data_IF_896700423433
#
_entry.id   IF_896700423433
#
_cell.length_a   1.000
_cell.length_b   1.000
_cell.length_c   1.000
_cell.angle_alpha   90.00
_cell.angle_beta   90.00
_cell.angle_gamma   90.00
#
_symmetry.space_group_name_H-M   'P 1'
#
loop_
_entity.id
_entity.type
_entity.pdbx_description
1 polymer ?
#
# COMPACT_ATOMS: atom_id res chain seq x y z
N UNK A 1 -30.89 -7.99 2.84
CA UNK A 1 -30.15 -7.25 1.87
C UNK A 1 -30.73 -6.07 1.14
N UNK A 2 -32.36 -6.28 0.46
CA UNK A 2 -32.84 -5.69 -0.27
C UNK A 2 -33.26 -4.46 -0.12
N UNK A 3 -33.41 -4.09 1.45
CA UNK A 3 -33.88 -2.39 2.21
C UNK A 3 -32.93 -1.38 1.61
N UNK A 4 -31.57 -2.03 0.83
CA UNK A 4 -30.92 -0.79 0.06
C UNK A 4 -31.17 -0.37 -1.37
N UNK A 5 -31.99 -0.83 -1.66
CA UNK A 5 -33.03 -1.21 -3.31
C UNK A 5 -34.30 -0.25 -3.02
N UNK A 6 -34.74 -0.25 -1.78
CA UNK A 6 -35.86 0.09 -1.63
C UNK A 6 -35.39 1.73 -0.86
N UNK A 7 -35.85 2.65 -1.65
CA UNK A 7 -35.21 4.11 -1.13
C UNK A 7 -36.61 4.58 -0.68
N UNK A 8 -37.72 4.20 -0.38
CA UNK A 8 -38.79 4.73 0.09
C UNK A 8 -39.17 4.38 1.38
N UNK A 9 -38.42 3.42 1.63
CA UNK A 9 -39.05 2.15 2.83
C UNK A 9 -40.30 1.94 2.52
N UNK A 10 -41.06 1.24 1.12
CA UNK A 10 -42.67 0.99 1.24
C UNK A 10 -42.66 -0.44 0.95
N UNK A 11 -41.67 -1.09 1.25
CA UNK A 11 -41.47 -2.80 1.06
C UNK A 11 -41.81 -3.11 -0.02
N UNK A 12 -41.72 -2.38 -1.41
CA UNK A 12 -42.27 -2.72 -2.83
C UNK A 12 -40.91 -1.85 -3.63
N UNK A 13 -40.70 -2.63 -5.12
CA UNK A 13 -39.39 -1.84 -5.94
C UNK A 13 -40.62 -1.60 -6.92
N UNK A 14 -40.48 -0.06 -7.00
CA UNK A 14 -40.50 0.29 -8.89
C UNK A 14 -39.38 -0.04 -9.52
N UNK A 15 -39.64 -0.34 -10.86
CA UNK A 15 -39.05 -0.52 -12.29
C UNK A 15 -37.23 0.63 -12.12
N UNK A 16 -37.88 2.04 -11.50
CA UNK A 16 -36.70 2.83 -11.57
C UNK A 16 -35.70 2.53 -10.56
N UNK A 17 -36.08 2.03 -9.10
CA UNK A 17 -35.33 1.60 -7.70
C UNK A 17 -34.56 0.60 -7.97
N UNK A 18 -35.26 -0.67 -8.73
CA UNK A 18 -34.66 -1.82 -9.24
C UNK A 18 -33.59 -1.51 -10.25
N UNK A 19 -34.04 -1.05 -11.25
CA UNK A 19 -32.57 -0.62 -12.24
C UNK A 19 -31.98 0.07 -11.76
N UNK A 20 -31.66 1.09 -10.78
CA UNK A 20 -30.69 1.89 -10.26
C UNK A 20 -29.76 0.95 -9.42
N UNK A 21 -30.34 0.12 -8.70
CA UNK A 21 -29.67 -1.13 -7.46
C UNK A 21 -29.08 -2.70 -8.80
N UNK A 22 -29.98 -2.90 -9.48
CA UNK A 22 -29.47 -4.22 -10.21
C UNK A 22 -29.06 -3.39 -11.50
N UNK A 23 -28.23 -2.64 -12.39
CA UNK A 23 -27.77 -2.57 -13.13
C UNK A 23 -26.28 -2.55 -13.14
N UNK A 24 -25.85 -3.34 -13.39
CA UNK A 24 -24.37 -4.11 -13.32
C UNK A 24 -24.09 -3.75 -15.04
N UNK A 25 -24.87 -2.96 -16.08
CA UNK A 25 -23.65 -2.71 -17.40
C UNK A 25 -23.41 -3.87 -18.01
N UNK A 26 -23.85 -5.31 -17.53
CA UNK A 26 -24.28 -6.19 -18.75
C UNK A 26 -25.48 -6.78 -18.95
N UNK A 27 -26.47 -6.47 -17.85
CA UNK A 27 -27.68 -6.61 -18.75
C UNK A 27 -28.24 -5.59 -19.10
N UNK A 28 -28.99 -5.41 -20.68
CA UNK A 28 -29.59 -4.05 -21.18
C UNK A 28 -30.85 -3.93 -20.69
N UNK A 29 -31.46 -2.49 -20.57
CA UNK A 29 -32.30 -1.96 -19.86
C UNK A 29 -33.63 -3.03 -20.22
N UNK A 30 -33.62 -4.06 -21.28
CA UNK A 30 -34.85 -4.52 -22.03
C UNK A 30 -34.51 -5.73 -21.12
N UNK A 31 -33.74 -6.59 -20.88
CA UNK A 31 -33.62 -7.74 -20.17
C UNK A 31 -33.77 -7.35 -18.71
N UNK A 32 -33.70 -6.64 -18.28
CA UNK A 32 -33.24 -5.91 -16.95
C UNK A 32 -35.15 -6.22 -16.31
N UNK A 33 -35.81 -5.61 -17.51
CA UNK A 33 -37.63 -5.43 -17.69
C UNK A 33 -37.99 -6.64 -17.93
N UNK A 34 -37.31 -7.65 -18.55
CA UNK A 34 -37.71 -9.05 -18.79
C UNK A 34 -37.78 -9.31 -17.27
N UNK A 35 -36.73 -9.66 -17.36
CA UNK A 35 -36.18 -10.35 -15.37
C UNK A 35 -37.29 -9.48 -14.03
N UNK A 36 -37.77 -8.01 -14.21
CA UNK A 36 -38.23 -7.16 -13.36
C UNK A 36 -39.77 -8.28 -13.28
N UNK A 37 -40.61 -8.25 -14.78
CA UNK A 37 -41.56 -8.55 -15.08
C UNK A 37 -41.87 -10.16 -14.58
N UNK A 38 -40.22 -11.05 -14.79
CA UNK A 38 -40.04 -12.72 -14.24
C UNK A 38 -40.49 -13.16 -13.13
N UNK A 39 -40.10 -11.77 -12.20
CA UNK A 39 -40.00 -11.98 -10.70
C UNK A 39 -41.50 -11.51 -10.31
N UNK A 40 -41.84 -10.48 -10.93
CA UNK A 40 -43.16 -10.07 -10.31
C UNK A 40 -44.40 -10.98 -10.69
N UNK A 41 -44.61 -11.45 -11.74
CA UNK A 41 -45.73 -12.60 -11.92
C UNK A 41 -46.76 -12.28 -12.32
N UNK A 42 -46.89 -10.43 -12.08
CA UNK A 42 -48.22 -9.89 -12.28
C UNK A 42 -47.75 -8.44 -13.03
N UNK A 43 -48.65 -7.89 -13.73
CA UNK A 43 -48.14 -6.92 -14.01
C UNK A 43 -48.57 -5.78 -13.28
N UNK A 44 -48.03 -5.73 -12.21
CA UNK A 44 -47.88 -4.20 -11.10
C UNK A 44 -46.58 -3.63 -11.19
N UNK A 45 -46.94 -2.12 -11.25
CA UNK A 45 -45.27 -1.66 -11.44
C UNK A 45 -44.60 -1.59 -10.51
N UNK A 46 -44.74 -2.68 -9.22
CA UNK A 46 -44.17 -2.53 -7.91
C UNK A 46 -43.61 -3.78 -7.91
N UNK A 47 -42.66 -4.11 -7.78
CA UNK A 47 -42.11 -6.07 -7.37
C UNK A 47 -41.98 -5.83 -5.39
N UNK A 48 -42.98 -6.53 -4.91
CA UNK A 48 -42.54 -6.78 -3.64
C UNK A 48 -41.07 -7.42 -3.39
N UNK A 49 -40.61 -6.66 -2.56
CA UNK A 49 -38.95 -6.96 -1.65
C UNK A 49 -39.12 -8.67 -1.40
N UNK A 50 -40.53 -9.78 -0.96
CA UNK A 50 -40.47 -11.11 -0.32
C UNK A 50 -40.21 -11.81 -1.84
N UNK A 51 -41.03 -11.87 -2.77
CA UNK A 51 -40.76 -12.02 -4.03
C UNK A 51 -39.16 -12.36 -4.69
N UNK A 52 -39.20 -11.00 -4.27
CA UNK A 52 -37.37 -10.70 -4.87
C UNK A 52 -36.57 -11.80 -3.91
N UNK A 53 -36.49 -11.63 -2.39
CA UNK A 53 -36.27 -12.53 -1.71
C UNK A 53 -36.19 -13.99 -1.81
N UNK A 54 -37.16 -14.74 -2.42
CA UNK A 54 -37.81 -15.89 -2.80
C UNK A 54 -37.12 -16.28 -4.14
N UNK A 55 -37.11 -15.51 -5.12
CA UNK A 55 -36.10 -15.49 -6.59
C UNK A 55 -34.91 -15.64 -6.05
N UNK A 56 -34.04 -14.84 -4.74
CA UNK A 56 -32.49 -14.89 -5.20
C UNK A 56 -32.10 -15.91 -3.98
N UNK A 57 -33.21 -16.50 -3.42
CA UNK A 57 -32.47 -17.21 -2.92
C UNK A 57 -32.55 -18.67 -3.01
N UNK A 58 -33.22 -19.31 -4.23
CA UNK A 58 -33.36 -20.18 -5.41
C UNK A 58 -31.85 -19.97 -6.05
N UNK A 59 -31.26 -19.28 -5.70
CA UNK A 59 -30.07 -18.89 -6.56
C UNK A 59 -28.58 -18.49 -6.15
N UNK A 60 -28.78 -18.50 -4.27
CA UNK A 60 -27.42 -18.09 -3.73
C UNK A 60 -26.41 -19.41 -3.88
N UNK A 61 -26.79 -20.39 -4.39
CA UNK A 61 -25.58 -21.26 -4.86
C UNK A 61 -24.48 -21.73 -3.79
N UNK A 62 -23.05 -21.46 -4.58
CA UNK A 62 -22.14 -21.01 -3.45
C UNK A 62 -21.78 -19.98 -2.56
N UNK A 63 -22.61 -18.77 -2.83
CA UNK A 63 -22.51 -17.75 -1.61
C UNK A 63 -23.42 -17.86 -0.77
N UNK A 64 -24.49 -18.95 -0.60
CA UNK A 64 -25.19 -19.36 0.49
C UNK A 64 -24.41 -19.69 1.99
N UNK A 65 -23.57 -20.64 1.54
CA UNK A 65 -22.63 -20.58 3.16
C UNK A 65 -22.03 -18.84 3.35
N UNK A 66 -21.32 -18.53 2.47
CA UNK A 66 -20.75 -16.95 2.91
C UNK A 66 -21.79 -15.99 3.13
N UNK A 67 -23.11 -16.08 3.01
CA UNK A 67 -24.19 -15.04 3.57
C UNK A 67 -24.32 -15.44 4.80
N UNK A 68 -24.64 -16.48 5.04
CA UNK A 68 -24.71 -17.03 6.23
C UNK A 68 -23.80 -17.26 7.40
N UNK A 69 -22.59 -17.02 6.95
CA UNK A 69 -21.16 -16.76 7.50
C UNK A 69 -20.94 -15.10 7.86
N UNK A 70 -20.80 -14.72 7.18
CA UNK A 70 -21.36 -13.28 7.48
C UNK A 70 -22.54 -12.50 8.31
N UNK A 71 -23.99 -13.12 8.21
CA UNK A 71 -24.52 -13.06 9.35
C UNK A 71 -23.91 -13.52 10.85
N UNK A 72 -23.35 -14.27 10.57
CA UNK A 72 -22.65 -15.28 12.49
C UNK A 72 -21.62 -14.36 12.53
N UNK A 73 -21.06 -13.67 11.82
CA UNK A 73 -20.07 -13.05 11.72
C UNK A 73 -20.40 -11.36 12.45
N UNK A 74 -21.36 -10.45 11.92
CA UNK A 74 -22.68 -9.94 12.11
C UNK A 74 -22.76 -10.01 13.89
N UNK A 75 -23.63 -10.78 13.79
CA UNK A 75 -23.59 -11.65 15.28
C UNK A 75 -22.79 -11.79 16.29
N UNK A 76 -22.06 -11.79 15.87
CA UNK A 76 -20.63 -12.34 16.79
C UNK A 76 -20.02 -10.54 17.62
N UNK A 77 -20.37 -9.88 16.57
CA UNK A 77 -19.26 -8.90 16.30
C UNK A 77 -20.36 -8.10 17.06
N UNK A 78 -21.64 -7.72 17.52
CA UNK A 78 -22.21 -6.91 18.13
C UNK A 78 -22.51 -7.68 19.29
N UNK A 79 -22.37 -9.36 19.42
CA UNK A 79 -22.62 -9.65 21.15
C UNK A 79 -21.17 -9.13 21.85
N UNK A 80 -19.89 -8.75 21.14
CA UNK A 80 -18.91 -8.87 21.40
C UNK A 80 -18.83 -7.19 21.59
N UNK A 81 -19.92 -6.26 21.19
CA UNK A 81 -19.67 -5.30 21.73
C UNK A 81 -20.38 -4.46 22.61
N UNK A 82 -21.60 -5.04 22.48
CA UNK A 82 -22.71 -5.13 23.55
C UNK A 82 -21.98 -5.55 24.88
N UNK A 83 -21.03 -6.87 25.02
CA UNK A 83 -20.21 -7.72 26.17
C UNK A 83 -19.06 -6.29 26.37
N UNK A 84 -18.59 -6.13 25.47
CA UNK A 84 -17.31 -5.12 26.20
C UNK A 84 -17.97 -3.33 26.08
N UNK A 85 -19.44 -2.96 26.16
CA UNK A 85 -19.47 -1.42 25.98
C UNK A 85 -19.97 -1.48 27.83
N UNK A 86 -20.72 -2.74 28.64
CA UNK A 86 -21.16 -2.84 29.78
C UNK A 86 -19.79 -2.78 30.60
N UNK A 87 -18.74 -4.14 30.42
CA UNK A 87 -17.25 -3.94 31.14
C UNK A 87 -16.28 -2.87 31.15
N UNK A 88 -16.29 -1.32 30.24
CA UNK A 88 -15.35 -0.72 29.55
C UNK A 88 -15.00 0.17 30.34
N UNK A 89 -16.10 0.57 30.91
CA UNK A 89 -15.61 1.65 31.89
C UNK A 89 -15.43 1.40 33.35
N UNK A 90 -15.50 0.28 33.87
CA UNK A 90 -14.85 -0.49 35.02
C UNK A 90 -13.69 -1.23 35.01
N UNK A 91 -12.95 -1.62 33.23
CA UNK A 91 -11.73 -2.06 33.40
C UNK A 91 -10.83 -1.69 33.84
N UNK A 92 -9.82 -2.36 33.93
CA UNK A 92 -8.15 -1.86 33.68
C UNK A 92 -7.74 -1.01 32.53
N UNK A 93 -6.91 -0.23 32.49
CA UNK A 93 -6.14 0.61 31.46
C UNK A 93 -5.78 -0.38 30.27
N UNK A 94 -5.33 -1.51 30.56
CA UNK A 94 -4.85 -2.39 29.54
C UNK A 94 -5.86 -3.54 29.16
N UNK A 95 -7.10 -3.82 29.76
CA UNK A 95 -7.89 -4.04 29.07
C UNK A 95 -8.87 -3.48 28.36
N UNK A 96 -8.66 -1.94 28.83
CA UNK A 96 -9.76 -1.00 27.85
C UNK A 96 -8.86 -0.81 26.64
N UNK A 97 -7.41 -1.06 26.47
CA UNK A 97 -6.86 -0.61 25.17
C UNK A 97 -6.77 -2.10 24.63
N UNK A 98 -6.72 -3.30 25.27
CA UNK A 98 -6.76 -4.41 24.63
C UNK A 98 -8.43 -4.91 24.11
N UNK A 99 -9.57 -3.86 24.48
CA UNK A 99 -10.55 -3.62 23.86
C UNK A 99 -10.77 -2.71 22.45
N UNK A 100 -9.99 -1.99 22.81
CA UNK A 100 -10.16 -0.81 21.87
C UNK A 100 -9.04 -1.47 20.66
N UNK A 101 -8.18 -2.08 20.78
CA UNK A 101 -6.98 -3.30 19.90
C UNK A 101 -8.18 -4.03 18.95
N UNK A 102 -8.65 -4.97 19.77
CA UNK A 102 -9.45 -5.85 19.12
C UNK A 102 -10.77 -5.32 18.26
N UNK A 103 -11.45 -4.31 18.62
CA UNK A 103 -12.06 -3.45 17.72
C UNK A 103 -11.73 -3.35 16.34
N UNK A 104 -10.26 -2.06 16.55
CA UNK A 104 -9.33 -2.28 15.83
C UNK A 104 -8.66 -2.61 14.68
N UNK A 105 -8.49 -4.38 15.27
CA UNK A 105 -8.16 -5.33 14.39
C UNK A 105 -9.46 -6.14 13.55
N UNK A 106 -10.47 -6.25 14.13
CA UNK A 106 -11.98 -6.80 13.84
C UNK A 106 -12.10 -5.89 12.27
N UNK A 107 -11.81 -4.42 12.37
CA UNK A 107 -12.20 -3.51 11.44
C UNK A 107 -11.60 -3.68 10.25
N UNK A 108 -10.17 -4.31 10.60
CA UNK A 108 -8.93 -4.29 9.87
C UNK A 108 -9.17 -5.93 8.71
N UNK A 109 -9.65 -6.79 9.95
CA UNK A 109 -10.06 -7.27 8.91
C UNK A 109 -10.89 -7.89 8.41
N UNK A 110 -11.87 -7.38 8.47
CA UNK A 110 -13.22 -6.99 7.65
C UNK A 110 -12.87 -6.14 6.28
N UNK A 111 -11.95 -5.01 6.61
CA UNK A 111 -11.25 -4.19 5.14
C UNK A 111 -10.64 -4.89 4.02
N UNK A 112 -9.92 -6.20 4.92
CA UNK A 112 -8.75 -7.23 4.15
C UNK A 112 -10.01 -8.00 2.95
N UNK A 113 -11.02 -8.29 3.74
CA UNK A 113 -11.72 -9.10 3.07
C UNK A 113 -12.89 -8.52 2.36
N UNK A 114 -13.47 -7.28 2.49
CA UNK A 114 -13.85 -6.14 1.68
C UNK A 114 -12.87 -6.21 0.11
N UNK A 115 -11.76 -5.83 0.78
CA UNK A 115 -10.74 -5.63 -0.64
C UNK A 115 -10.44 -6.77 -1.94
N UNK A 116 -10.44 -8.25 -1.01
CA UNK A 116 -10.34 -9.69 -1.75
C UNK A 116 -11.85 -9.60 -2.51
N UNK A 117 -12.77 -8.74 -1.84
CA UNK A 117 -14.01 -9.10 -3.19
C UNK A 117 -13.97 -8.54 -3.58
N UNK A 118 -13.89 -6.93 -3.85
CA UNK A 118 -13.42 -6.14 -4.38
C UNK A 118 -12.63 -6.29 -5.73
N UNK A 119 -11.48 -7.15 -5.36
CA UNK A 119 -10.69 -7.34 -6.71
C UNK A 119 -11.35 -8.76 -7.34
N UNK A 120 -12.04 -9.67 -6.80
CA UNK A 120 -12.73 -10.79 -7.82
C UNK A 120 -13.83 -10.01 -8.23
N UNK A 121 -14.72 -9.12 -7.70
CA UNK A 121 -15.74 -8.78 -8.36
C UNK A 121 -15.32 -7.69 -9.90
N UNK A 122 -13.93 -7.11 -9.53
CA UNK A 122 -13.91 -6.31 -10.77
C UNK A 122 -13.31 -7.35 -11.72
N UNK A 123 -12.31 -8.85 -11.05
CA UNK A 123 -12.48 -9.55 -12.39
C UNK A 123 -13.64 -10.25 -13.32
N UNK A 124 -14.80 -10.46 -12.43
CA UNK A 124 -16.05 -10.98 -12.45
C UNK A 124 -16.74 -9.84 -13.58
N UNK A 125 -16.59 -8.52 -13.35
CA UNK A 125 -17.16 -7.60 -14.56
C UNK A 125 -16.23 -7.48 -15.91
N UNK A 126 -15.02 -7.71 -15.64
CA UNK A 126 -14.16 -7.81 -16.95
C UNK A 126 -14.43 -8.33 -18.01
N UNK A 127 -14.71 -10.05 -16.99
CA UNK A 127 -15.25 -11.11 -17.44
C UNK A 127 -16.19 -10.61 -18.63
N UNK A 128 -17.67 -10.65 -17.87
CA UNK A 128 -18.98 -10.26 -18.32
C UNK A 128 -18.84 -9.32 -19.67
N UNK A 129 -18.34 -8.26 -19.55
CA UNK A 129 -17.68 -7.28 -20.56
C UNK A 129 -17.14 -7.83 -21.76
N UNK A 130 -16.02 -9.05 -21.23
CA UNK A 130 -14.88 -8.89 -22.51
C UNK A 130 -15.96 -9.77 -23.27
N UNK A 131 -16.86 -10.69 -22.91
CA UNK A 131 -17.64 -11.88 -23.53
C UNK A 131 -18.19 -10.80 -25.13
N UNK A 132 -19.10 -9.92 -24.74
CA UNK A 132 -19.92 -9.26 -25.97
C UNK A 132 -18.81 -8.81 -26.91
N UNK A 133 -17.30 -8.13 -26.10
CA UNK A 133 -16.34 -7.73 -27.31
C UNK A 133 -15.96 -8.71 -27.99
N UNK A 134 -15.94 -9.87 -28.01
CA UNK A 134 -15.57 -10.97 -29.31
C UNK A 134 -16.58 -11.98 -29.88
N UNK A 135 -18.28 -11.17 -29.98
CA UNK A 135 -18.87 -11.72 -31.19
C UNK A 135 -19.09 -10.25 -31.76
N UNK A 136 -18.34 -9.33 -31.88
CA UNK A 136 -18.62 -8.13 -32.69
C UNK A 136 -17.23 -7.95 -33.54
N UNK A 137 -16.16 -8.50 -32.82
CA UNK A 137 -14.66 -8.38 -33.74
C UNK A 137 -15.01 -9.00 -35.14
N UNK A 138 -15.72 -8.78 -35.91
CA UNK A 138 -15.28 -8.83 -37.63
C UNK A 138 -15.79 -7.98 -38.13
N UNK A 139 -15.12 -6.56 -37.65
CA UNK A 139 -14.64 -5.57 -38.67
C UNK A 139 -14.27 -4.34 -38.17
N UNK A 140 -12.71 -3.85 -38.41
CA UNK A 140 -12.47 -2.41 -38.77
C UNK A 140 -12.15 -1.45 -37.43
N UNK A 141 -10.96 -1.45 -37.19
CA UNK A 141 -10.07 -0.76 -37.00
C UNK A 141 -10.67 0.82 -36.18
N UNK A 142 -10.15 1.43 -35.43
CA UNK A 142 -9.38 2.34 -34.93
C UNK A 142 -10.56 3.43 -34.20
N UNK A 143 -10.50 3.81 -32.92
CA UNK A 143 -9.97 4.95 -32.08
C UNK A 143 -10.18 4.82 -30.75
N UNK A 144 -9.19 5.97 -30.03
CA UNK A 144 -9.73 5.64 -28.34
C UNK A 144 -10.89 6.52 -28.22
N UNK A 145 -11.93 6.03 -27.50
CA UNK A 145 -12.92 7.49 -27.30
C UNK A 145 -12.42 7.18 -25.41
N UNK A 146 -12.03 7.91 -24.97
CA UNK A 146 -11.72 8.25 -23.78
C UNK A 146 -13.86 7.89 -23.08
N UNK A 147 -14.09 7.17 -21.92
CA UNK A 147 -14.74 7.18 -20.92
C UNK A 147 -14.48 7.37 -19.39
N UNK A 148 -15.97 8.72 -19.39
CA UNK A 148 -16.15 9.05 -17.96
C UNK A 148 -16.66 8.41 -17.36
N UNK A 149 -15.25 7.40 -16.28
CA UNK A 149 -16.24 6.99 -15.12
C UNK A 149 -16.64 8.50 -14.18
N UNK A 150 -17.80 8.31 -13.64
CA UNK A 150 -18.52 9.32 -13.15
C UNK A 150 -18.87 8.36 -11.65
N UNK A 151 -18.14 7.88 -10.89
CA UNK A 151 -18.46 7.31 -9.29
C UNK A 151 -19.05 8.61 -9.18
N UNK A 152 -20.78 8.83 -8.12
CA UNK A 152 -21.20 9.32 -7.12
C UNK A 152 -20.36 9.29 -5.98
N UNK A 153 -19.50 9.38 -5.22
CA UNK A 153 -19.75 9.68 -3.69
C UNK A 153 -19.54 11.06 -3.25
N UNK A 154 -21.12 11.35 -2.63
CA UNK A 154 -21.73 12.33 -2.10
C UNK A 154 -20.45 12.62 -0.84
N UNK A 155 -19.55 13.69 -0.78
CA UNK A 155 -19.63 14.39 0.99
C UNK A 155 -20.16 15.88 0.69
N UNK A 156 -21.31 15.38 2.09
CA UNK A 156 -21.75 16.62 2.38
C UNK A 156 -20.32 16.58 3.51
N UNK A 157 -21.18 18.25 3.75
CA UNK A 157 -20.95 19.08 5.10
C UNK A 157 -19.43 19.84 4.52
N UNK A 158 -19.57 21.46 4.63
CA UNK A 158 -19.48 22.29 5.43
C UNK A 158 -19.66 23.63 4.71
N UNK A 159 -20.64 24.30 5.61
CA UNK A 159 -21.20 25.50 5.10
C UNK A 159 -20.25 26.78 5.87
N UNK A 160 -20.20 27.26 5.26
CA UNK A 160 -19.89 29.12 5.69
C UNK A 160 -19.47 29.88 4.41
N UNK A 161 -20.48 30.36 4.00
CA UNK A 161 -20.59 31.54 3.23
C UNK A 161 -19.55 32.55 4.01
N UNK A 162 -19.06 34.20 3.75
CA UNK A 162 -19.24 35.00 3.81
C UNK A 162 -20.09 35.82 2.26
N UNK A 163 -21.39 36.53 2.01
CA UNK A 163 -21.50 37.12 0.79
C UNK A 163 -20.61 37.51 0.13
N UNK A 164 -20.56 38.13 -1.24
CA UNK A 164 -20.53 39.03 -2.01
C UNK A 164 -21.10 38.68 -3.18
N UNK A 165 -22.16 39.57 -3.72
CA UNK A 165 -22.30 40.05 -5.26
C UNK A 165 -23.25 41.09 -4.95
N UNK A 166 -23.58 42.11 -6.13
CA UNK A 166 -23.33 41.75 -7.47
C UNK A 166 -22.46 42.50 -8.33
N UNK A 167 -22.28 42.43 -9.27
CA UNK A 167 -21.97 42.98 -10.69
C UNK A 167 -20.96 43.47 -11.15
N UNK A 168 -20.62 42.67 -12.27
CA UNK A 168 -20.04 42.94 -13.57
C UNK A 168 -19.72 41.79 -14.50
N UNK A 169 -20.40 41.50 -15.60
CA UNK A 169 -20.21 40.39 -16.42
C UNK A 169 -18.72 40.87 -17.16
N UNK A 170 -17.64 39.41 -17.16
CA UNK A 170 -16.75 39.04 -17.50
C UNK A 170 -16.74 37.25 -17.72
N UNK A 171 -17.47 36.62 -18.24
CA UNK A 171 -17.29 35.60 -19.06
C UNK A 171 -15.83 34.96 -19.49
N UNK A 172 -14.81 34.45 -19.27
CA UNK A 172 -13.56 34.34 -20.06
C UNK A 172 -12.25 34.49 -19.01
N UNK A 173 -12.05 34.98 -17.86
CA UNK A 173 -10.83 34.53 -17.59
C UNK A 173 -11.07 33.37 -16.20
N UNK A 174 -10.76 32.28 -16.08
CA UNK A 174 -9.93 31.42 -15.11
C UNK A 174 -9.19 32.37 -13.88
N UNK A 175 -9.73 32.77 -13.05
CA UNK A 175 -8.83 33.90 -11.89
C UNK A 175 -7.68 33.14 -12.31
N UNK A 176 -6.29 34.00 -12.22
CA UNK A 176 -4.85 33.25 -11.95
C UNK A 176 -4.69 32.47 -11.00
N UNK A 177 -5.29 32.70 -9.92
CA UNK A 177 -5.60 32.22 -8.25
C UNK A 177 -5.96 30.69 -8.76
N UNK A 178 -6.84 30.68 -9.13
CA UNK A 178 -8.22 29.29 -9.78
C UNK A 178 -6.64 28.11 -10.35
N UNK A 179 -5.78 29.08 -11.03
CA UNK A 179 -5.26 28.37 -12.32
C UNK A 179 -3.84 27.71 -11.46
N UNK A 180 -3.62 28.57 -10.43
CA UNK A 180 -2.16 28.66 -9.04
C UNK A 180 -2.90 27.24 -8.41
N UNK A 181 -3.73 27.48 -7.73
CA UNK A 181 -4.45 26.28 -7.21
C UNK A 181 -5.11 24.47 -7.84
N UNK A 182 -5.00 24.91 -8.67
CA UNK A 182 -4.81 23.69 -10.02
C UNK A 182 -3.84 22.77 -9.72
N UNK A 183 -2.66 23.58 -10.02
CA UNK A 183 -1.47 23.23 -10.25
C UNK A 183 -0.99 22.51 -8.98
N UNK A 184 -1.71 23.64 -8.09
CA UNK A 184 -0.82 23.01 -6.36
C UNK A 184 -1.34 21.20 -6.31
N UNK A 185 -2.55 21.41 -6.55
CA UNK A 185 -3.72 20.15 -6.31
C UNK A 185 -2.86 18.83 -7.31
N UNK A 186 -2.81 19.67 -8.53
CA UNK A 186 -1.48 18.34 -9.44
C UNK A 186 -0.18 18.34 -8.29
N UNK A 187 0.54 18.31 -8.40
CA UNK A 187 1.55 18.70 -7.07
C UNK A 187 1.52 17.71 -6.18
N UNK A 188 0.60 18.30 -5.41
CA UNK A 188 -0.06 17.15 -4.73
C UNK A 188 -0.30 15.69 -4.88
N UNK A 189 -0.83 15.48 -6.09
CA UNK A 189 -1.89 14.23 -6.44
C UNK A 189 -0.35 13.40 -6.86
N UNK A 190 0.59 14.11 -7.70
CA UNK A 190 1.34 13.26 -7.93
C UNK A 190 2.88 13.06 -6.60
N UNK A 191 2.77 13.83 -5.86
CA UNK A 191 3.22 13.64 -4.39
C UNK A 191 2.58 12.01 -3.78
N UNK A 192 2.01 12.08 -3.96
CA UNK A 192 0.41 11.31 -3.37
C UNK A 192 1.05 10.12 -4.04
N UNK A 193 1.01 10.20 -5.43
CA UNK A 193 0.77 9.05 -6.39
C UNK A 193 2.44 8.48 -6.10
N UNK A 194 3.37 9.06 -5.84
CA UNK A 194 5.15 8.79 -5.62
C UNK A 194 4.93 7.79 -4.37
N UNK A 195 3.78 8.71 -3.43
CA UNK A 195 4.25 8.10 -1.90
C UNK A 195 2.96 6.29 -1.72
N UNK A 196 2.14 6.36 -2.65
CA UNK A 196 1.58 5.47 -2.72
C UNK A 196 2.02 4.42 -3.53
N UNK A 197 3.15 4.94 -4.64
CA UNK A 197 3.66 3.52 -4.90
C UNK A 197 5.13 3.35 -4.28
N UNK A 198 4.69 3.65 -3.07
CA UNK A 198 6.12 2.71 -2.18
C UNK A 198 5.44 1.81 -1.41
N UNK A 199 4.90 0.70 -1.78
CA UNK A 199 5.35 -0.68 -1.26
C UNK A 199 6.55 -0.92 -1.79
N UNK A 200 7.20 -1.48 -0.73
CA UNK A 200 8.60 -1.98 -1.78
C UNK A 200 8.35 -3.24 -2.69
N UNK A 201 8.65 -2.16 -4.24
CA UNK A 201 8.60 -3.25 -5.39
C UNK A 201 9.57 -4.19 -4.61
N UNK A 202 9.63 -5.46 -4.22
CA UNK A 202 10.43 -6.62 -4.21
C UNK A 202 10.28 -6.92 -5.87
N UNK A 203 11.31 -6.24 -6.53
CA UNK A 203 11.73 -7.21 -7.86
C UNK A 203 11.46 -8.48 -7.60
N UNK A 204 11.04 -9.41 -8.57
CA UNK A 204 9.99 -10.51 -8.95
C UNK A 204 11.78 -11.29 -9.20
N UNK A 205 11.97 -12.30 -7.78
CA UNK A 205 13.48 -13.10 -7.93
C UNK A 205 14.08 -13.14 -9.20
N UNK A 206 14.77 -12.52 -9.06
CA UNK A 206 16.13 -12.44 -11.02
C UNK A 206 17.12 -13.46 -10.36
N UNK A 207 16.86 -14.59 -10.73
CA UNK A 207 18.06 -15.46 -10.65
C UNK A 207 19.26 -15.03 -12.09
N UNK A 208 20.11 -14.36 -11.27
CA UNK A 208 21.00 -13.45 -12.37
C UNK A 208 21.90 -15.20 -13.20
N UNK A 209 21.37 -14.81 -14.11
CA UNK A 209 22.69 -15.88 -14.58
C UNK A 209 24.12 -15.38 -14.60
N UNK A 210 24.79 -16.77 -13.89
CA UNK A 210 26.16 -16.11 -13.74
C UNK A 210 27.38 -16.12 -14.90
N UNK A 211 26.64 -15.99 -16.02
CA UNK A 211 27.49 -15.63 -17.53
C UNK A 211 28.58 -14.38 -17.60
N UNK A 212 28.55 -13.51 -16.53
CA UNK A 212 28.91 -12.43 -16.61
C UNK A 212 30.51 -12.26 -15.51
N UNK A 213 31.86 -12.14 -16.31
CA UNK A 213 33.05 -12.20 -15.51
C UNK A 213 33.23 -11.76 -13.90
N UNK A 214 34.24 -12.28 -13.78
CA UNK A 214 34.10 -12.48 -12.48
C UNK A 214 34.19 -10.66 -11.81
N UNK A 215 34.28 -9.77 -12.42
CA UNK A 215 34.44 -8.48 -12.27
C UNK A 215 33.02 -7.80 -12.08
N UNK A 216 31.78 -8.68 -11.57
CA UNK A 216 30.32 -8.28 -11.25
C UNK A 216 29.94 -7.66 -9.67
N UNK A 217 30.98 -8.52 -8.70
CA UNK A 217 30.13 -8.14 -7.55
C UNK A 217 31.25 -7.13 -7.05
N UNK A 218 30.80 -6.64 -5.60
CA UNK A 218 31.16 -5.88 -4.80
C UNK A 218 30.92 -6.63 -3.24
N UNK A 219 32.16 -5.83 -2.31
CA UNK A 219 32.51 -6.52 -1.39
C UNK A 219 31.77 -5.59 -0.31
N UNK A 220 31.50 -6.11 0.67
CA UNK A 220 30.99 -5.49 1.93
C UNK A 220 31.73 -6.57 3.11
N UNK A 221 32.48 -5.71 3.21
CA UNK A 221 33.37 -5.43 4.98
C UNK A 221 32.91 -4.88 6.23
N UNK A 222 32.26 -5.43 7.28
CA UNK A 222 31.17 -5.57 8.52
C UNK A 222 32.81 -5.48 9.28
N UNK A 223 32.97 -4.29 10.48
CA UNK A 223 33.94 -5.40 11.49
C UNK A 223 33.02 -4.29 12.46
N UNK A 224 32.40 -4.93 13.47
CA UNK A 224 32.13 -4.74 15.30
C UNK A 224 33.30 -5.14 16.29
N UNK A 225 33.20 -3.79 16.67
CA UNK A 225 34.20 -3.86 17.73
C UNK A 225 33.69 -3.19 18.96
N UNK A 226 34.56 -3.80 20.02
CA UNK A 226 34.38 -2.94 21.67
C UNK A 226 35.37 -2.28 21.96
N UNK A 227 35.34 -1.07 22.39
CA UNK A 227 36.49 -0.52 23.03
C UNK A 227 36.29 0.09 24.56
N UNK A 228 37.53 0.00 24.88
CA UNK A 228 37.92 0.24 26.27
C UNK A 228 37.08 1.55 26.62
N UNK A 229 36.93 2.16 27.83
CA UNK A 229 36.11 3.45 27.76
C UNK A 229 37.06 4.56 28.16
N UNK A 230 38.34 4.11 28.60
CA UNK A 230 39.01 5.30 28.98
C UNK A 230 39.93 4.90 27.53
N UNK A 231 39.97 4.37 26.62
CA UNK A 231 40.72 4.48 25.38
C UNK A 231 39.58 4.65 23.98
N UNK A 232 38.49 5.67 24.72
CA UNK A 232 37.23 5.53 23.57
C UNK A 232 37.90 7.15 22.24
N UNK A 233 38.51 8.04 23.49
CA UNK A 233 39.01 9.29 22.71
C UNK A 233 40.33 9.20 21.53
N UNK A 234 41.00 8.18 21.66
CA UNK A 234 42.05 7.96 21.15
C UNK A 234 41.44 7.27 20.24
N UNK A 235 40.42 5.68 20.18
CA UNK A 235 39.90 4.84 19.14
C UNK A 235 39.06 5.94 18.03
N UNK A 236 38.72 7.18 18.84
CA UNK A 236 37.75 8.06 17.79
C UNK A 236 38.70 8.72 16.93
N UNK A 237 39.38 9.30 17.26
CA UNK A 237 40.76 10.11 16.70
C UNK A 237 41.44 9.00 15.41
N UNK A 238 41.73 7.89 16.04
CA UNK A 238 42.36 6.58 15.04
C UNK A 238 41.51 6.71 13.84
N UNK A 239 39.62 6.43 14.66
CA UNK A 239 38.96 6.03 13.94
C UNK A 239 38.49 6.95 12.60
N UNK A 240 38.65 8.25 12.61
CA UNK A 240 38.19 8.86 11.99
C UNK A 240 39.67 9.41 10.70
N UNK A 241 40.68 9.16 11.61
CA UNK A 241 41.61 9.30 10.42
C UNK A 241 41.37 8.05 9.51
N UNK A 242 41.46 6.88 9.98
CA UNK A 242 41.27 5.73 8.62
C UNK A 242 40.48 5.68 7.85
N UNK A 243 38.76 6.64 8.42
CA UNK A 243 37.99 6.32 7.54
C UNK A 243 38.02 7.39 6.39
N UNK A 244 38.77 8.72 6.82
CA UNK A 244 38.77 9.43 5.60
C UNK A 244 40.13 9.36 5.08
N UNK A 245 41.00 8.27 5.46
CA UNK A 245 42.18 8.16 4.07
C UNK A 245 41.15 6.64 3.66
N UNK A 246 40.33 5.94 3.96
CA UNK A 246 39.96 4.94 3.08
C UNK A 246 39.01 5.28 2.56
N UNK A 247 38.38 6.53 2.76
CA UNK A 247 37.32 7.09 1.77
C UNK A 247 37.79 7.39 0.49
N UNK A 248 39.26 8.83 0.68
CA UNK A 248 39.87 8.95 -0.62
C UNK A 248 40.29 8.15 -1.30
N UNK A 249 40.43 6.48 -1.24
CA UNK A 249 40.59 5.35 -1.79
C UNK A 249 39.82 5.07 -3.62
N UNK A 250 40.50 5.09 -4.32
CA UNK A 250 39.28 4.78 -5.65
C UNK A 250 38.66 3.70 -6.01
N UNK A 251 39.00 2.95 -4.99
CA UNK A 251 38.43 1.70 -4.84
C UNK A 251 37.07 1.37 -3.40
N UNK A 252 37.47 1.88 -3.00
CA UNK A 252 36.18 2.48 -2.26
C UNK A 252 35.03 3.22 -2.35
N UNK A 253 33.97 2.28 -2.45
CA UNK A 253 32.87 3.08 -3.04
C UNK A 253 32.27 3.98 -1.61
N UNK A 254 31.93 3.33 -0.55
CA UNK A 254 31.62 3.81 0.71
C UNK A 254 32.11 3.35 1.50
N UNK A 255 32.13 4.05 2.86
CA UNK A 255 32.49 3.77 4.67
C UNK A 255 31.49 4.89 5.19
N UNK A 256 31.29 3.88 6.33
CA UNK A 256 30.35 4.42 7.32
C UNK A 256 30.46 3.88 8.54
N UNK A 257 30.34 4.72 9.62
CA UNK A 257 30.86 4.29 11.39
C UNK A 257 29.24 4.48 11.99
N UNK A 258 29.02 3.22 12.66
CA UNK A 258 27.70 3.39 13.62
C UNK A 258 28.12 3.12 14.74
N UNK A 259 27.93 4.26 15.83
CA UNK A 259 28.19 3.83 17.60
C UNK A 259 26.55 3.53 18.14
N UNK A 260 26.90 2.32 19.04
CA UNK A 260 25.47 1.53 19.66
C UNK A 260 25.47 2.76 20.56
N UNK A 261 24.20 3.05 21.03
CA UNK A 261 23.95 4.03 21.92
C UNK A 261 23.66 3.35 23.12
N UNK A 262 24.63 3.66 24.55
CA UNK A 262 24.54 3.20 25.97
C UNK A 262 26.04 2.36 25.89
N UNK A 263 26.39 1.84 24.67
CA UNK A 263 27.48 0.60 24.90
C UNK A 263 29.13 1.75 24.08
N UNK A 264 30.70 1.46 24.24
CA UNK A 264 31.39 1.66 23.96
C UNK A 264 31.29 0.73 22.43
N UNK A 265 30.61 0.49 22.25
CA UNK A 265 30.56 -0.50 20.63
C UNK A 265 30.12 0.20 19.25
N UNK A 266 31.25 -0.47 18.22
CA UNK A 266 31.15 0.72 17.13
C UNK A 266 31.14 -0.64 15.77
N UNK A 267 30.14 -0.29 15.03
CA UNK A 267 29.98 -1.07 13.39
C UNK A 267 30.97 0.11 12.33
N UNK A 268 31.83 -0.88 11.80
CA UNK A 268 32.46 0.08 10.80
C UNK A 268 31.79 -0.85 9.56
N UNK A 269 31.30 0.15 8.32
CA UNK A 269 30.90 -0.78 7.19
C UNK A 269 32.11 -0.22 5.96
N UNK A 270 32.47 -1.02 5.00
CA UNK A 270 33.02 -0.77 4.18
C UNK A 270 32.94 -1.31 2.53
N UNK A 271 32.80 -0.04 1.76
CA UNK A 271 32.28 -1.08 0.37
C UNK A 271 33.62 -1.31 -0.26
N UNK A 272 33.80 -2.32 -0.98
CA UNK A 272 34.51 -1.86 -1.64
C UNK A 272 34.45 -2.50 -3.53
N UNK A 273 34.78 -2.25 -4.16
CA UNK A 273 34.81 -2.64 -5.87
C UNK A 273 35.13 -4.16 -6.17
N UNK A 274 35.99 -4.32 -5.27
CA UNK A 274 36.56 -6.05 -5.61
C UNK A 274 37.49 -6.54 -4.15
N UNK A 275 37.58 -7.68 -4.46
CA UNK A 275 37.94 -8.23 -2.81
C UNK A 275 39.70 -7.58 -3.08
N UNK A 276 40.56 -7.81 -4.12
CA UNK A 276 41.21 -7.48 -4.62
C UNK A 276 42.15 -6.13 -3.81
N UNK A 277 41.19 -5.32 -4.22
CA UNK A 277 41.18 -3.89 -4.28
C UNK A 277 41.12 -3.77 -2.42
N UNK A 278 40.26 -4.94 -1.60
CA UNK A 278 39.89 -4.48 0.11
C UNK A 278 41.41 -5.44 0.55
N UNK A 279 41.77 -6.51 0.14
CA UNK A 279 43.36 -6.68 0.58
C UNK A 279 44.51 -6.40 0.36
N UNK A 280 44.13 -5.70 -0.38
CA UNK A 280 45.51 -4.24 -1.13
C UNK A 280 45.39 -3.29 0.11
N UNK A 281 43.81 -2.73 0.42
CA UNK A 281 43.93 -2.08 1.05
C UNK A 281 44.15 -2.58 2.78
N UNK A 282 43.78 -3.63 3.44
CA UNK A 282 44.24 -4.19 4.37
C UNK A 282 45.90 -4.38 4.65
N UNK A 283 46.41 -4.23 3.19
CA UNK A 283 47.91 -4.19 3.40
C UNK A 283 48.73 -3.10 3.59
N UNK A 284 47.66 -1.65 3.61
CA UNK A 284 48.29 -0.58 3.40
C UNK A 284 48.97 -0.16 5.04
N UNK A 285 49.59 0.90 4.72
CA UNK A 285 50.41 1.36 6.21
C UNK A 285 49.21 2.35 6.92
N UNK A 286 48.01 2.67 6.35
CA UNK A 286 47.08 3.22 7.10
C UNK A 286 46.10 2.16 7.94
N UNK A 287 45.99 1.34 7.13
CA UNK A 287 44.94 0.12 7.58
C UNK A 287 45.88 -0.79 8.94
N UNK A 288 47.40 -0.84 8.56
CA UNK A 288 47.79 -1.37 9.47
C UNK A 288 47.68 -0.57 11.13
N UNK A 289 48.23 0.43 10.43
CA UNK A 289 48.28 1.79 11.99
C UNK A 289 46.97 1.71 12.50
N UNK A 290 45.19 1.25 11.68
CA UNK A 290 44.10 1.44 12.67
C UNK A 290 44.36 -0.03 13.17
N UNK A 291 45.02 -1.03 12.68
CA UNK A 291 44.61 -2.49 13.59
C UNK A 291 45.85 -2.10 14.23
N UNK A 292 46.49 -1.83 14.98
CA UNK A 292 47.12 -1.38 16.11
C UNK A 292 46.27 -0.92 17.07
N UNK A 293 45.79 0.20 16.65
CA UNK A 293 45.09 1.00 17.80
C UNK A 293 43.33 -0.41 18.39
N UNK A 294 43.29 -1.09 17.33
CA UNK A 294 42.44 -2.00 17.72
C UNK A 294 42.59 -2.97 18.75
N UNK A 295 43.73 -3.13 18.58
CA UNK A 295 44.64 -4.23 19.03
C UNK A 295 44.89 -3.85 20.39
N UNK A 296 45.16 -2.69 20.83
CA UNK A 296 45.55 -1.79 21.96
C UNK A 296 44.20 -1.48 22.73
N UNK A 297 43.02 -1.13 21.83
CA UNK A 297 42.15 -0.20 22.48
C UNK A 297 40.73 -1.66 22.88
N UNK A 298 40.68 -2.55 22.13
CA UNK A 298 39.46 -3.23 22.16
C UNK A 298 39.56 -4.06 23.90
N UNK A 299 38.44 -4.40 24.09
CA UNK A 299 37.91 -4.87 25.19
C UNK A 299 37.68 -6.68 24.99
N UNK A 300 37.21 -6.92 23.84
CA UNK A 300 37.57 -8.08 23.47
C UNK A 300 37.74 -8.09 21.69
N UNK A 301 38.30 -9.26 21.10
CA UNK A 301 38.89 -9.73 19.65
C UNK A 301 37.16 -9.07 18.72
N UNK A 302 37.96 -8.29 17.37
CA UNK A 302 36.86 -7.96 17.06
C UNK A 302 36.26 -8.64 15.95
N UNK A 303 35.22 -8.53 15.40
CA UNK A 303 34.25 -9.47 14.52
C UNK A 303 34.16 -8.91 13.03
N UNK A 304 34.80 -8.95 12.15
CA UNK A 304 35.09 -9.24 10.89
C UNK A 304 34.18 -10.02 10.12
N UNK A 305 33.10 -9.50 9.50
CA UNK A 305 32.34 -10.19 8.78
C UNK A 305 31.98 -9.40 7.08
N UNK A 306 32.36 -10.42 5.82
CA UNK A 306 32.72 -10.05 4.99
C UNK A 306 31.67 -10.57 3.85
N UNK A 307 30.57 -9.81 2.75
CA UNK A 307 29.79 -10.10 2.16
C UNK A 307 29.84 -9.91 0.65
N UNK A 308 29.86 -10.68 -0.29
CA UNK A 308 30.09 -10.47 -1.74
C UNK A 308 28.30 -10.10 -2.32
N UNK A 309 28.06 -9.01 -2.65
CA UNK A 309 27.09 -8.89 -3.61
C UNK A 309 27.03 -8.53 -4.95
N UNK A 310 25.85 -8.37 -5.98
CA UNK A 310 26.07 -7.87 -7.75
C UNK A 310 26.51 -6.78 -7.36
N UNK A 311 27.18 -6.15 -8.28
CA UNK A 311 27.45 -4.79 -8.60
C UNK A 311 26.47 -4.39 -9.18
N UNK A 312 25.29 -5.00 -9.29
CA UNK A 312 23.91 -4.34 -9.61
C UNK A 312 23.43 -3.66 -8.93
N UNK A 313 23.18 -4.25 -7.65
CA UNK A 313 22.73 -3.85 -6.67
C UNK A 313 23.09 -2.42 -6.25
N UNK A 314 24.37 -1.39 -6.60
CA UNK A 314 24.84 -0.66 -6.70
C UNK A 314 24.23 0.43 -7.17
N UNK A 315 22.82 0.98 -6.98
CA UNK A 315 22.47 1.82 -7.59
C UNK A 315 22.77 2.88 -6.87
N UNK A 316 23.69 3.93 -7.67
CA UNK A 316 23.84 5.54 -7.49
C UNK A 316 22.51 5.91 -8.19
N UNK A 317 21.50 6.55 -7.30
CA UNK A 317 21.32 7.21 -7.02
C UNK A 317 21.76 8.76 -8.23
N UNK A 318 21.93 9.47 -9.23
CA UNK A 318 22.55 10.26 -9.88
C UNK A 318 22.19 11.68 -9.51
N UNK A 319 21.86 12.06 -8.51
CA UNK A 319 20.90 13.47 -8.04
C UNK A 319 21.50 14.52 -9.23
#
# INVERSE_FOLDING_TARGET
VFRRADKNDDGKLSFEEFQNYFADGVLSPRELRELFSSIDGCPTDNLETDKLCDYFSKRLGVYRPVLAALESLNRAVLTAMDATKLEYEQASKVDQFVTRFLLRETVGQLQALQSSLEGASETLEVQACGLRSSEQNVEVQSRPRGSRRAGRRALRNVSRSPSWSPGSSDIGRSSEAEMQWRLQVNRLQELIDQLECKAPQLEPLHEEDLANGPDSHILLSQRQVQVAEEALQDFHRALCCYVDFTRAQSHCLHVSTQKLLGSASFSLYEFWRDEASWRRHQQSPCSKAFQRILIDHLRAPDTLTTVFFPASWWVMNNN
#
